data_IF_394373907639
#
_entry.id   IF_394373907639
#
_cell.length_a   1.000
_cell.length_b   1.000
_cell.length_c   1.000
_cell.angle_alpha   90.00
_cell.angle_beta   90.00
_cell.angle_gamma   90.00
#
_symmetry.space_group_name_H-M   'P 1'
#
loop_
_entity.id
_entity.type
_entity.pdbx_description
1 polymer ?
#
# COMPACT_ATOMS: atom_id res chain seq x y z
N UNK A 1 -35.73 32.75 66.38
CA UNK A 1 -34.71 31.89 65.87
C UNK A 1 -33.66 32.73 64.79
N UNK A 2 -32.46 32.84 64.68
CA UNK A 2 -31.42 33.25 63.85
C UNK A 2 -32.21 32.78 62.44
N UNK A 3 -32.28 33.39 61.21
CA UNK A 3 -32.61 32.80 60.55
C UNK A 3 -31.11 32.75 60.07
N UNK A 4 -30.78 31.38 59.56
CA UNK A 4 -29.67 30.71 59.18
C UNK A 4 -30.08 31.09 57.35
N UNK A 5 -29.12 31.75 56.83
CA UNK A 5 -28.66 31.31 55.49
C UNK A 5 -27.91 30.81 54.91
N UNK A 6 -28.84 29.38 54.00
CA UNK A 6 -28.23 28.21 53.23
C UNK A 6 -27.39 28.98 52.22
N UNK A 7 -26.21 28.64 51.69
CA UNK A 7 -25.88 28.30 50.61
C UNK A 7 -24.88 27.48 49.99
N UNK A 8 -25.04 26.85 49.15
CA UNK A 8 -24.41 26.10 48.43
C UNK A 8 -23.07 26.36 47.65
N UNK A 9 -22.42 26.23 47.42
CA UNK A 9 -21.53 26.03 46.35
C UNK A 9 -21.21 24.98 45.34
N UNK A 10 -21.04 25.20 43.89
CA UNK A 10 -20.57 24.03 43.05
C UNK A 10 -19.00 24.71 42.61
N UNK A 11 -18.12 23.63 42.66
CA UNK A 11 -16.92 24.36 42.42
C UNK A 11 -16.06 23.02 41.76
N UNK A 12 -15.17 23.75 40.52
CA UNK A 12 -14.27 22.96 40.11
C UNK A 12 -13.04 22.82 40.30
N UNK A 13 -12.09 22.08 41.61
CA UNK A 13 -10.78 22.04 41.64
C UNK A 13 -9.55 22.42 41.22
N UNK A 14 -9.00 23.20 40.85
CA UNK A 14 -7.64 23.51 40.10
C UNK A 14 -7.55 23.73 38.34
N UNK A 15 -8.97 23.48 38.08
CA UNK A 15 -9.32 23.86 36.80
C UNK A 15 -10.12 25.23 36.53
N UNK A 16 -9.61 26.51 35.83
CA UNK A 16 -10.28 27.89 35.60
C UNK A 16 -10.92 27.46 34.22
N UNK A 17 -12.60 27.53 34.06
CA UNK A 17 -12.97 27.50 33.13
C UNK A 17 -13.21 26.32 32.30
N UNK A 18 -13.89 25.06 33.07
CA UNK A 18 -14.36 24.27 32.16
C UNK A 18 -15.87 23.75 31.68
N UNK A 19 -16.73 24.47 32.80
CA UNK A 19 -18.01 24.25 32.44
C UNK A 19 -18.98 25.68 32.90
N UNK A 20 -19.92 26.21 31.77
CA UNK A 20 -20.47 27.45 31.42
C UNK A 20 -22.09 27.07 32.01
N UNK A 21 -22.94 27.59 33.26
CA UNK A 21 -23.87 27.75 33.17
C UNK A 21 -24.58 28.21 31.85
N UNK A 22 -26.06 27.24 31.46
CA UNK A 22 -26.82 27.05 30.01
C UNK A 22 -28.09 27.82 31.16
N UNK A 23 -28.81 27.14 32.37
CA UNK A 23 -29.86 27.21 32.93
C UNK A 23 -29.93 26.46 34.17
N UNK A 24 -30.80 27.42 35.04
CA UNK A 24 -31.49 26.35 36.58
C UNK A 24 -32.83 26.26 36.60
N UNK A 25 -33.55 25.49 37.19
CA UNK A 25 -34.69 25.45 38.05
C UNK A 25 -34.56 25.68 39.85
N UNK A 26 -33.70 25.84 40.15
CA UNK A 26 -32.71 26.05 41.74
C UNK A 26 -34.28 27.29 42.39
N UNK A 27 -34.88 26.97 43.53
CA UNK A 27 -35.41 28.32 44.50
C UNK A 27 -34.13 28.91 45.00
N UNK A 28 -34.43 30.44 44.75
CA UNK A 28 -33.64 31.52 44.87
C UNK A 28 -32.33 31.66 43.56
N UNK A 29 -31.09 32.35 43.79
CA UNK A 29 -30.36 33.01 43.20
C UNK A 29 -29.01 32.01 43.14
N UNK A 30 -28.80 31.49 41.70
CA UNK A 30 -27.73 30.83 41.06
C UNK A 30 -26.69 31.98 40.02
N UNK A 31 -25.52 32.31 41.08
CA UNK A 31 -24.72 32.96 40.45
C UNK A 31 -23.76 32.39 40.19
N UNK A 32 -23.14 33.06 39.40
CA UNK A 32 -21.74 31.86 38.71
C UNK A 32 -20.45 32.94 39.43
N UNK A 33 -19.26 32.44 40.15
CA UNK A 33 -18.40 32.89 40.70
C UNK A 33 -17.26 32.40 40.34
N UNK A 34 -16.05 33.52 39.74
CA UNK A 34 -14.98 33.40 39.32
C UNK A 34 -13.65 33.65 40.09
N UNK A 35 -13.78 33.12 41.34
CA UNK A 35 -13.02 32.76 41.99
C UNK A 35 -11.93 32.13 41.81
N UNK A 36 -11.46 31.97 40.69
CA UNK A 36 -9.83 31.32 40.06
C UNK A 36 -10.51 29.98 39.94
N UNK A 37 -11.15 29.66 39.40
CA UNK A 37 -12.03 27.93 39.02
C UNK A 37 -13.42 28.45 38.25
N UNK A 38 -14.18 27.65 37.94
CA UNK A 38 -15.61 28.35 37.51
C UNK A 38 -16.51 27.79 38.81
N UNK A 39 -16.67 28.18 39.50
CA UNK A 39 -17.68 27.68 40.53
C UNK A 39 -19.51 28.46 40.45
N UNK A 40 -20.33 27.88 41.29
CA UNK A 40 -21.78 28.71 41.02
C UNK A 40 -22.21 28.47 42.44
N UNK A 41 -22.36 29.39 43.29
CA UNK A 41 -22.92 30.09 44.05
C UNK A 41 -24.46 29.98 44.30
N UNK A 42 -25.26 29.31 45.13
CA UNK A 42 -26.55 29.11 45.16
C UNK A 42 -26.56 29.64 46.55
N UNK A 43 -27.62 30.70 46.32
CA UNK A 43 -28.17 31.33 47.60
C UNK A 43 -29.87 31.83 48.13
N UNK A 44 -30.47 32.06 49.15
CA UNK A 44 -31.55 32.02 49.33
C UNK A 44 -32.23 31.24 49.54
N UNK A 45 -32.24 29.61 49.90
CA UNK A 45 -32.52 28.77 50.09
C UNK A 45 -33.61 29.07 50.94
N UNK A 46 -33.84 30.16 51.39
CA UNK A 46 -34.48 30.15 52.93
C UNK A 46 -34.94 29.24 53.97
N UNK A 47 -35.28 29.23 55.31
CA UNK A 47 -34.98 28.42 56.35
C UNK A 47 -35.65 26.17 55.84
N UNK A 48 -34.79 25.53 56.15
CA UNK A 48 -35.00 24.27 55.52
C UNK A 48 -35.15 23.44 57.46
N UNK A 49 -36.71 23.07 57.58
CA UNK A 49 -37.05 22.38 58.65
C UNK A 49 -35.89 21.01 58.61
N UNK A 50 -35.84 20.27 59.52
CA UNK A 50 -35.01 18.97 59.70
C UNK A 50 -35.54 17.91 58.54
N UNK A 51 -36.54 17.82 57.86
CA UNK A 51 -36.86 16.68 57.28
C UNK A 51 -37.05 17.27 55.64
N UNK A 52 -36.68 18.47 54.99
CA UNK A 52 -37.43 19.43 53.94
C UNK A 52 -36.29 19.07 53.14
N UNK A 53 -36.38 18.46 52.16
CA UNK A 53 -36.04 18.40 50.35
C UNK A 53 -36.09 19.24 49.62
N UNK A 54 -34.88 19.85 49.16
CA UNK A 54 -34.86 20.75 47.81
C UNK A 54 -34.32 20.02 46.80
N UNK A 55 -34.72 20.43 45.55
CA UNK A 55 -34.12 19.90 44.83
C UNK A 55 -33.88 20.84 43.89
N UNK A 56 -32.35 20.86 42.90
CA UNK A 56 -32.55 21.75 41.92
C UNK A 56 -31.77 20.77 40.85
N UNK A 57 -32.17 21.45 39.68
CA UNK A 57 -31.34 21.16 38.52
C UNK A 57 -30.48 22.22 37.64
N UNK A 58 -29.45 22.22 37.29
CA UNK A 58 -28.59 22.99 36.78
C UNK A 58 -28.27 22.26 35.10
N UNK A 59 -28.52 23.14 34.44
CA UNK A 59 -27.71 23.11 32.81
C UNK A 59 -26.28 23.66 32.54
N UNK A 60 -25.47 22.34 32.28
CA UNK A 60 -24.09 23.24 32.19
C UNK A 60 -23.55 22.76 30.96
N UNK A 61 -22.91 23.74 30.37
CA UNK A 61 -22.09 22.97 29.48
C UNK A 61 -20.44 23.13 29.23
N UNK A 62 -19.84 22.26 29.34
CA UNK A 62 -18.60 21.35 29.34
C UNK A 62 -18.16 22.47 27.81
N UNK A 63 -16.91 23.19 27.96
CA UNK A 63 -15.43 24.14 27.35
C UNK A 63 -14.54 23.44 27.17
N UNK A 64 -14.50 22.21 27.81
CA UNK A 64 -13.07 21.12 27.60
C UNK A 64 -13.54 19.92 27.48
N UNK A 65 -12.53 19.46 26.97
CA UNK A 65 -12.54 17.71 27.15
C UNK A 65 -11.97 17.33 28.30
N UNK A 66 -12.18 16.04 29.07
CA UNK A 66 -11.74 15.42 29.69
C UNK A 66 -12.55 14.96 31.08
N UNK A 67 -12.08 14.81 32.66
CA UNK A 67 -13.06 14.18 33.78
C UNK A 67 -12.60 15.71 34.76
N UNK A 68 -13.54 16.52 34.81
CA UNK A 68 -13.88 17.60 36.05
C UNK A 68 -14.43 16.94 37.07
N UNK A 69 -14.06 17.31 38.04
CA UNK A 69 -14.40 16.79 39.69
C UNK A 69 -15.63 18.41 40.11
N UNK A 70 -16.35 17.66 40.16
CA UNK A 70 -17.45 18.92 40.59
C UNK A 70 -17.71 18.72 42.16
N UNK A 71 -17.77 19.72 42.89
CA UNK A 71 -17.73 19.83 43.98
C UNK A 71 -19.24 20.42 44.58
N UNK A 72 -19.83 20.20 44.93
CA UNK A 72 -20.89 20.60 45.87
C UNK A 72 -21.11 20.30 47.21
N UNK A 73 -20.57 21.79 48.03
CA UNK A 73 -20.46 21.90 49.36
C UNK A 73 -21.70 22.85 49.62
N UNK A 74 -22.02 22.54 50.72
CA UNK A 74 -23.06 23.27 51.71
C UNK A 74 -22.49 24.07 52.94
N UNK A 75 -22.83 25.31 52.67
CA UNK A 75 -22.11 26.74 53.61
C UNK A 75 -23.40 26.41 54.71
N UNK A 76 -23.09 26.29 55.79
CA UNK A 76 -24.05 26.30 56.92
C UNK A 76 -23.37 26.68 58.33
N UNK A 77 -23.88 27.74 58.50
CA UNK A 77 -23.17 28.52 59.91
C UNK A 77 -23.28 27.69 61.04
N UNK A 78 -24.23 26.95 60.93
CA UNK A 78 -24.89 25.38 62.55
C UNK A 78 -24.38 24.65 62.34
N UNK A 79 -23.89 24.45 61.13
CA UNK A 79 -23.55 22.40 60.75
C UNK A 79 -21.95 22.13 61.73
N UNK A 80 -22.70 21.65 62.79
CA UNK A 80 -21.46 20.56 63.55
C UNK A 80 -20.28 20.04 62.85
N UNK A 81 -20.71 19.38 61.01
CA UNK A 81 -19.35 18.70 60.90
C UNK A 81 -19.59 19.35 59.43
N UNK A 82 -18.80 19.84 59.10
CA UNK A 82 -18.53 20.54 57.37
C UNK A 82 -18.55 19.51 56.08
N UNK A 83 -17.95 18.20 57.19
CA UNK A 83 -17.39 17.22 56.02
C UNK A 83 -18.85 16.11 55.18
N UNK A 84 -19.84 16.47 56.31
CA UNK A 84 -21.35 15.74 55.58
C UNK A 84 -22.01 16.50 54.93
N UNK A 85 -21.46 17.78 54.72
CA UNK A 85 -22.39 18.50 53.47
C UNK A 85 -21.58 18.66 52.36
N UNK A 86 -20.71 17.69 52.05
CA UNK A 86 -20.21 18.04 50.64
C UNK A 86 -20.54 16.58 49.68
N UNK A 87 -20.85 16.60 48.40
CA UNK A 87 -20.67 15.59 47.65
C UNK A 87 -19.75 15.59 46.11
N UNK A 88 -19.37 15.07 45.42
CA UNK A 88 -18.35 15.37 44.86
C UNK A 88 -19.22 14.31 43.47
N UNK A 89 -19.07 14.64 41.99
CA UNK A 89 -19.56 14.02 41.35
C UNK A 89 -18.47 14.16 39.76
N UNK A 90 -17.61 13.61 39.35
CA UNK A 90 -16.98 13.85 37.88
C UNK A 90 -17.91 13.89 36.80
N UNK A 91 -17.63 15.11 36.33
CA UNK A 91 -17.88 15.14 35.01
C UNK A 91 -16.73 14.30 34.40
N UNK A 92 -17.21 13.68 32.87
CA UNK A 92 -16.35 13.31 32.31
C UNK A 92 -16.66 14.05 30.61
N UNK A 93 -16.14 14.79 29.86
CA UNK A 93 -16.71 15.07 29.13
C UNK A 93 -15.41 14.07 27.98
N UNK A 94 -15.51 13.18 26.71
CA UNK A 94 -14.92 12.34 26.18
C UNK A 94 -15.14 13.74 24.39
N UNK A 95 -14.25 13.82 23.87
CA UNK A 95 -14.25 13.62 22.77
C UNK A 95 -14.93 12.87 22.34
N UNK A 96 -15.66 13.10 21.01
CA UNK A 96 -15.89 12.19 20.17
C UNK A 96 -14.93 11.83 19.20
N UNK A 97 -14.48 10.42 19.07
CA UNK A 97 -13.53 9.61 18.17
C UNK A 97 -13.45 10.23 17.23
N UNK A 98 -12.25 10.02 16.20
CA UNK A 98 -12.43 10.63 14.51
C UNK A 98 -11.78 9.68 14.14
N UNK A 99 -12.26 8.58 12.78
CA UNK A 99 -11.60 7.57 12.56
C UNK A 99 -11.55 8.11 11.36
N UNK A 100 -9.99 7.76 10.86
CA UNK A 100 -10.04 7.92 9.19
C UNK A 100 -9.49 6.32 8.70
N UNK A 101 -10.34 5.81 7.83
CA UNK A 101 -9.45 4.74 6.91
C UNK A 101 -9.14 4.69 6.02
N UNK A 102 -8.42 4.04 5.01
CA UNK A 102 -8.09 3.80 4.20
C UNK A 102 -7.82 2.46 3.37
N UNK A 103 -8.06 2.51 2.30
CA UNK A 103 -7.51 1.08 1.92
C UNK A 103 -6.33 1.83 1.05
N UNK A 104 -5.06 0.53 1.53
CA UNK A 104 -3.73 0.30 0.91
C UNK A 104 -3.76 -0.97 -0.31
N UNK A 105 -4.24 -0.41 -1.43
CA UNK A 105 -3.60 -1.33 -2.40
C UNK A 105 -2.42 -2.04 -3.01
N UNK A 106 -1.60 -1.41 -2.26
CA UNK A 106 -0.11 -1.62 -2.66
C UNK A 106 0.34 -3.44 -2.44
N UNK A 107 1.08 -4.61 -3.63
CA UNK A 107 0.69 -4.74 -4.75
C UNK A 107 -0.99 -4.48 -4.70
N UNK A 108 -1.23 -3.86 -5.76
CA UNK A 108 -3.14 -4.53 -6.25
C UNK A 108 -2.71 -5.73 -7.28
N UNK A 109 -3.75 -6.61 -7.00
CA UNK A 109 -3.40 -8.02 -7.13
C UNK A 109 -4.15 -8.14 -8.39
N UNK A 110 -3.04 -9.17 -9.31
CA UNK A 110 -4.18 -9.87 -10.64
C UNK A 110 -5.17 -11.11 -10.44
N UNK A 111 -5.66 -11.66 -11.24
CA UNK A 111 -6.50 -12.60 -11.32
C UNK A 111 -5.70 -13.56 -10.42
N UNK A 112 -6.48 -14.11 -9.03
CA UNK A 112 -5.93 -14.91 -8.11
C UNK A 112 -5.72 -14.00 -6.75
N UNK A 113 -4.73 -14.98 -5.82
CA UNK A 113 -4.72 -14.68 -4.39
C UNK A 113 -4.16 -13.27 -4.78
N UNK A 114 -4.70 -12.32 -3.63
CA UNK A 114 -4.62 -11.42 -3.28
C UNK A 114 -4.69 -10.74 -2.07
N UNK A 115 -3.59 -9.72 -1.81
CA UNK A 115 -3.70 -8.96 -0.17
C UNK A 115 -4.19 -7.48 -0.02
N UNK A 116 -4.93 -7.11 0.50
CA UNK A 116 -5.27 -5.87 0.79
C UNK A 116 -4.96 -5.84 2.48
N UNK A 117 -4.19 -4.38 2.16
CA UNK A 117 -4.13 -3.56 3.83
C UNK A 117 -5.03 -2.69 3.84
N UNK A 118 -5.99 -2.86 4.95
CA UNK A 118 -6.59 -1.35 5.19
C UNK A 118 -6.10 -0.82 6.63
N UNK A 119 -5.57 0.43 6.39
CA UNK A 119 -5.01 1.30 7.40
C UNK A 119 -6.10 1.76 8.26
N UNK A 120 -6.11 2.38 9.49
CA UNK A 120 -6.92 2.94 10.06
C UNK A 120 -6.34 4.16 11.16
N UNK A 121 -6.51 5.04 11.36
CA UNK A 121 -5.99 6.17 12.19
C UNK A 121 -6.98 6.59 13.25
N UNK A 122 -6.52 6.34 14.37
CA UNK A 122 -7.94 7.48 15.16
C UNK A 122 -7.35 8.60 15.13
N UNK A 123 -7.61 9.80 14.43
CA UNK A 123 -7.28 11.22 14.32
C UNK A 123 -7.87 12.04 15.40
N UNK A 124 -8.87 11.48 16.05
CA UNK A 124 -9.29 12.41 17.36
C UNK A 124 -9.06 12.85 18.72
N UNK A 125 -9.51 13.20 19.37
CA UNK A 125 -9.11 13.46 21.06
C UNK A 125 -9.54 12.13 21.89
N UNK A 126 -10.61 11.56 21.50
CA UNK A 126 -11.71 10.81 22.04
C UNK A 126 -10.61 9.09 21.42
N UNK A 127 -11.30 8.24 22.81
CA UNK A 127 -10.72 6.91 22.39
C UNK A 127 -11.77 6.53 21.61
N UNK A 128 -11.23 5.57 20.48
CA UNK A 128 -12.42 4.52 19.82
C UNK A 128 -12.37 3.58 20.08
N UNK A 129 -14.00 3.03 20.31
CA UNK A 129 -14.33 1.35 20.80
C UNK A 129 -15.24 1.22 19.88
N UNK A 130 -14.66 -0.55 19.70
CA UNK A 130 -15.83 -0.71 18.73
C UNK A 130 -15.84 -0.72 17.42
N UNK A 131 -14.71 -0.09 17.26
CA UNK A 131 -14.37 -0.12 15.62
C UNK A 131 -15.34 -1.37 14.79
N UNK A 132 -16.52 -0.87 14.21
CA UNK A 132 -16.63 -1.61 13.02
C UNK A 132 -16.30 -0.86 11.24
N UNK A 133 -15.66 -1.76 11.16
CA UNK A 133 -15.48 -1.65 9.53
C UNK A 133 -15.97 -2.42 8.64
N UNK A 134 -16.74 -2.33 8.00
CA UNK A 134 -17.59 -2.35 6.41
C UNK A 134 -16.43 -2.49 5.40
N UNK A 135 -16.29 -3.77 5.00
CA UNK A 135 -16.09 -3.65 3.60
C UNK A 135 -16.99 -3.98 2.58
N UNK A 136 -17.12 -3.39 1.31
CA UNK A 136 -18.47 -4.01 0.66
C UNK A 136 -17.40 -3.99 -0.74
N UNK A 137 -18.19 -4.62 -1.23
CA UNK A 137 -18.11 -4.93 -2.95
C UNK A 137 -18.91 -6.22 -3.39
N UNK A 138 -17.91 -6.05 -4.70
CA UNK A 138 -19.12 -7.48 -5.64
C UNK A 138 -18.71 -8.94 -5.09
N UNK A 139 -20.15 -9.75 -4.97
CA UNK A 139 -20.07 -11.13 -4.34
C UNK A 139 -19.13 -11.80 -4.76
N UNK A 140 -18.36 -12.14 -5.75
CA UNK A 140 -17.29 -12.79 -6.38
C UNK A 140 -16.17 -12.42 -5.75
N UNK A 141 -15.55 -11.05 -4.87
CA UNK A 141 -14.73 -11.13 -3.84
C UNK A 141 -14.79 -11.52 -2.25
N UNK A 142 -15.53 -11.80 -2.10
CA UNK A 142 -15.68 -12.07 -0.66
C UNK A 142 -16.07 -13.21 -0.42
N UNK A 143 -16.10 -14.22 -1.34
CA UNK A 143 -16.35 -15.45 -1.53
C UNK A 143 -15.04 -16.39 -0.51
N UNK A 144 -13.87 -15.70 -0.39
CA UNK A 144 -12.39 -16.48 -0.32
C UNK A 144 -11.61 -15.38 0.56
N UNK A 145 -12.35 -14.81 1.49
CA UNK A 145 -11.47 -13.96 2.54
C UNK A 145 -10.92 -14.59 3.42
N UNK A 146 -9.51 -14.91 3.71
CA UNK A 146 -8.75 -15.50 4.51
C UNK A 146 -8.21 -14.12 5.64
N UNK A 147 -9.08 -14.89 6.94
CA UNK A 147 -8.84 -13.45 7.89
C UNK A 147 -6.46 -13.68 8.30
N UNK A 148 -5.98 -12.68 7.98
CA UNK A 148 -4.45 -12.54 8.66
C UNK A 148 -4.51 -11.70 9.63
N UNK A 149 -5.57 -11.77 10.99
CA UNK A 149 -5.31 -10.77 11.89
C UNK A 149 -4.00 -10.95 12.81
N UNK A 150 -2.83 -10.42 12.55
CA UNK A 150 -1.91 -9.84 13.87
C UNK A 150 -2.73 -9.06 14.84
N UNK A 151 -2.88 -8.83 15.85
CA UNK A 151 -2.47 -7.99 16.85
C UNK A 151 -4.02 -7.19 16.92
N UNK A 152 -4.52 -5.81 16.51
CA UNK A 152 -5.77 -5.13 17.04
C UNK A 152 -7.14 -5.59 16.28
N UNK A 153 -6.48 -6.25 15.14
CA UNK A 153 -7.69 -6.49 13.75
C UNK A 153 -8.22 -8.13 14.19
N UNK A 154 -9.08 -8.26 15.46
CA UNK A 154 -9.81 -9.25 15.44
C UNK A 154 -10.84 -10.16 14.06
N UNK A 155 -11.21 -11.43 14.76
CA UNK A 155 -11.51 -12.34 13.70
C UNK A 155 -12.74 -12.09 13.11
N UNK A 156 -12.01 -10.83 11.39
CA UNK A 156 -13.25 -10.48 10.70
C UNK A 156 -14.14 -11.83 10.06
N UNK A 157 -15.22 -11.40 9.87
CA UNK A 157 -16.76 -12.45 9.83
C UNK A 157 -17.06 -11.69 8.44
N UNK A 158 -17.14 -12.91 7.30
CA UNK A 158 -18.01 -12.24 5.88
C UNK A 158 -19.29 -12.55 6.36
N UNK A 159 -20.19 -11.66 6.16
CA UNK A 159 -21.40 -11.67 6.53
C UNK A 159 -22.32 -11.95 5.75
N UNK A 160 -21.96 -12.04 4.81
CA UNK A 160 -22.92 -12.27 3.08
C UNK A 160 -22.04 -12.38 2.08
N UNK A 161 -22.52 -12.48 0.60
CA UNK A 161 -21.64 -12.31 -0.48
C UNK A 161 -20.35 -10.65 -0.86
N UNK A 162 -21.44 -10.05 -0.17
CA UNK A 162 -21.08 -8.30 -0.30
C UNK A 162 -20.45 -7.73 0.41
N UNK A 163 -19.73 -8.06 1.82
CA UNK A 163 -19.93 -7.40 3.03
C UNK A 163 -18.81 -8.65 3.62
N UNK A 164 -17.69 -8.02 4.25
CA UNK A 164 -16.84 -8.16 5.24
C UNK A 164 -16.50 -7.29 6.75
N UNK A 165 -17.10 -7.28 7.77
CA UNK A 165 -16.98 -6.73 8.76
C UNK A 165 -15.56 -7.36 9.48
N UNK A 166 -14.81 -5.77 10.14
CA UNK A 166 -13.64 -6.32 11.38
C UNK A 166 -13.89 -5.67 12.28
N UNK A 167 -14.14 -6.05 13.26
CA UNK A 167 -14.01 -5.57 14.64
C UNK A 167 -12.62 -4.93 14.98
N UNK A 168 -12.35 -3.81 15.74
CA UNK A 168 -10.96 -3.31 16.10
C UNK A 168 -11.75 -2.80 17.79
N UNK A 169 -11.26 -3.44 18.79
CA UNK A 169 -11.34 -3.26 20.33
C UNK A 169 -11.39 -1.86 20.64
N UNK A 170 -10.50 -1.57 20.33
CA UNK A 170 -9.55 -0.39 20.95
C UNK A 170 -9.10 0.53 19.77
N UNK A 171 -9.07 1.82 20.04
CA UNK A 171 -7.94 2.83 19.41
C UNK A 171 -7.50 3.71 20.19
N UNK A 172 -6.44 4.03 20.65
CA UNK A 172 -6.18 5.51 21.54
C UNK A 172 -5.89 6.66 20.61
N UNK A 173 -5.83 7.83 21.16
CA UNK A 173 -6.07 9.12 20.81
C UNK A 173 -4.73 8.92 19.55
N UNK A 174 -4.49 9.23 18.33
CA UNK A 174 -3.30 9.60 17.23
C UNK A 174 -2.91 7.94 16.95
N UNK A 175 -3.59 6.57 17.67
CA UNK A 175 -3.17 5.58 17.25
C UNK A 175 -3.49 5.30 15.63
N UNK A 176 -2.20 4.45 15.01
CA UNK A 176 -2.66 3.50 13.83
C UNK A 176 -2.44 2.42 13.72
N UNK A 177 -3.57 1.81 12.92
CA UNK A 177 -3.51 -0.12 12.95
C UNK A 177 -3.50 -0.31 11.53
N UNK A 178 -2.84 -1.19 10.97
CA UNK A 178 -3.38 -1.92 9.79
C UNK A 178 -3.44 -3.05 9.85
N UNK A 179 -4.80 -3.48 9.29
CA UNK A 179 -4.80 -4.64 8.94
C UNK A 179 -5.15 -5.49 7.72
N UNK A 180 -4.12 -7.00 7.72
CA UNK A 180 -4.22 -7.33 6.47
C UNK A 180 -5.11 -8.55 6.02
N UNK A 181 -5.81 -8.45 4.45
CA UNK A 181 -6.82 -9.59 4.32
C UNK A 181 -6.19 -9.61 2.82
N UNK A 182 -6.63 -11.21 3.08
CA UNK A 182 -5.87 -12.51 1.63
C UNK A 182 -7.82 -12.35 1.09
N UNK A 183 -7.68 -12.30 0.16
CA UNK A 183 -8.34 -12.91 -1.14
C UNK A 183 -8.13 -13.42 -2.13
N UNK A 184 -9.37 -13.60 -3.01
CA UNK A 184 -8.82 -14.26 -4.58
C UNK A 184 -9.72 -12.93 -5.31
N UNK A 185 -9.21 -12.79 -6.85
CA UNK A 185 -9.69 -12.13 -7.47
C UNK A 185 -10.30 -13.19 -8.50
N UNK A 186 -11.38 -13.70 -8.83
CA UNK A 186 -12.13 -14.53 -9.59
C UNK A 186 -11.65 -14.20 -11.59
N UNK A 187 -11.64 -13.47 -11.24
CA UNK A 187 -11.75 -12.90 -12.92
C UNK A 187 -11.19 -11.78 -13.11
N UNK A 188 -10.71 -11.04 -14.90
CA UNK A 188 -10.56 -10.23 -14.90
C UNK A 188 -11.89 -8.86 -14.74
N UNK A 189 -11.79 -7.59 -14.33
CA UNK A 189 -12.57 -6.98 -13.80
C UNK A 189 -12.49 -5.61 -13.01
N UNK A 190 -13.33 -4.70 -12.98
CA UNK A 190 -13.92 -3.78 -12.45
C UNK A 190 -14.24 -4.16 -10.82
N UNK A 191 -13.74 -4.31 -10.07
CA UNK A 191 -14.03 -4.60 -8.46
C UNK A 191 -14.02 -2.99 -7.94
N UNK A 192 -15.04 -2.47 -7.57
CA UNK A 192 -15.31 -1.12 -6.50
C UNK A 192 -15.49 -2.12 -5.30
N UNK A 193 -14.49 -1.75 -4.69
CA UNK A 193 -14.29 -1.74 -3.01
C UNK A 193 -14.49 -0.49 -2.40
N UNK A 194 -15.31 -0.19 -0.88
CA UNK A 194 -15.85 0.97 -0.14
C UNK A 194 -15.64 0.31 1.24
N UNK A 195 -14.67 0.45 2.03
CA UNK A 195 -14.54 0.75 2.86
C UNK A 195 -15.06 1.87 3.47
N UNK A 196 -15.95 1.48 4.69
CA UNK A 196 -17.12 2.08 5.77
C UNK A 196 -16.40 1.95 7.25
N UNK A 197 -15.55 2.75 8.31
CA UNK A 197 -15.43 3.01 9.55
C UNK A 197 -16.66 3.43 10.38
N UNK A 198 -16.61 2.95 11.10
CA UNK A 198 -17.70 3.43 12.64
C UNK A 198 -16.95 2.82 13.57
N UNK A 199 -17.12 3.94 14.54
CA UNK A 199 -16.65 3.47 15.94
C UNK A 199 -17.63 4.46 17.05
N UNK A 200 -17.79 3.26 18.31
CA UNK A 200 -18.56 3.90 18.96
C UNK A 200 -17.77 4.83 19.75
N UNK A 201 -18.02 6.14 20.68
CA UNK A 201 -16.92 6.96 21.21
C UNK A 201 -17.79 6.18 22.89
N UNK A 202 -17.13 6.26 23.73
CA UNK A 202 -17.28 5.37 25.09
C UNK A 202 -18.69 6.35 25.74
N UNK A 203 -18.87 7.64 25.20
CA UNK A 203 -20.11 8.35 25.32
C UNK A 203 -21.31 8.34 24.93
N UNK A 204 -21.26 7.10 23.87
CA UNK A 204 -22.40 6.94 22.79
C UNK A 204 -22.80 7.85 21.82
N UNK A 205 -21.79 9.42 21.95
CA UNK A 205 -22.05 9.94 20.91
C UNK A 205 -21.79 9.39 19.52
N UNK A 206 -22.26 10.25 18.35
CA UNK A 206 -22.13 9.91 16.94
C UNK A 206 -20.67 10.64 16.62
N UNK A 207 -19.91 10.25 15.45
CA UNK A 207 -19.02 10.99 15.06
C UNK A 207 -19.42 12.39 14.50
N UNK A 208 -18.39 13.17 14.82
CA UNK A 208 -18.83 14.70 14.29
C UNK A 208 -18.04 15.05 12.84
N UNK A 209 -17.44 14.13 12.24
CA UNK A 209 -17.23 14.24 10.98
C UNK A 209 -16.94 12.52 10.41
N UNK A 210 -18.59 12.37 9.96
CA UNK A 210 -18.80 11.10 8.98
C UNK A 210 -17.84 11.31 7.79
N UNK A 211 -17.44 12.05 7.15
CA UNK A 211 -16.83 12.34 6.14
C UNK A 211 -15.28 11.28 5.79
N UNK A 212 -14.86 11.39 6.40
CA UNK A 212 -13.33 10.64 6.64
C UNK A 212 -13.46 9.53 6.93
N UNK A 213 -14.89 8.65 7.46
CA UNK A 213 -14.85 7.38 7.84
C UNK A 213 -15.04 6.32 6.31
N UNK A 214 -14.86 6.96 5.34
CA UNK A 214 -15.15 6.30 4.23
C UNK A 214 -13.84 6.06 3.40
N UNK A 215 -13.51 5.02 2.69
CA UNK A 215 -12.54 5.10 1.27
C UNK A 215 -12.97 4.42 0.72
N UNK A 216 -12.46 4.71 -1.39
CA UNK A 216 -12.77 3.60 -1.81
C UNK A 216 -11.91 3.31 -2.83
N UNK A 217 -11.66 2.46 -2.68
CA UNK A 217 -10.66 2.00 -4.53
C UNK A 217 -11.66 1.29 -5.29
N UNK A 218 -10.96 1.28 -6.61
CA UNK A 218 -11.74 0.01 -7.41
C UNK A 218 -10.60 -0.67 -7.75
N UNK A 219 -10.47 -1.65 -8.04
CA UNK A 219 -9.62 -2.55 -8.28
C UNK A 219 -10.31 -2.99 -9.53
N UNK A 220 -9.11 -2.39 -10.58
CA UNK A 220 -8.63 -2.92 -11.59
C UNK A 220 -7.87 -4.25 -12.44
N UNK A 221 -8.55 -5.05 -12.59
CA UNK A 221 -7.83 -6.51 -13.24
C UNK A 221 -8.10 -6.80 -14.52
N UNK A 222 -6.85 -6.98 -15.76
CA UNK A 222 -7.10 -7.40 -16.91
C UNK A 222 -6.66 -8.28 -16.72
N UNK A 223 -6.82 -9.21 -17.47
CA UNK A 223 -5.88 -10.55 -18.36
C UNK A 223 -5.90 -10.36 -19.40
N UNK A 224 -4.87 -9.24 -20.20
CA UNK A 224 -4.80 -8.85 -21.33
C UNK A 224 -4.08 -10.14 -22.38
N UNK A 225 -4.33 -10.63 -23.42
CA UNK A 225 -4.09 -11.60 -24.09
C UNK A 225 -3.36 -10.86 -25.34
N UNK A 226 -2.34 -11.56 -25.51
CA UNK A 226 -2.35 -10.76 -26.75
C UNK A 226 -2.01 -11.85 -28.04
N UNK A 227 -2.48 -11.06 -28.56
CA UNK A 227 -3.64 -11.99 -30.30
C UNK A 227 -2.74 -11.55 -31.54
N UNK A 228 -1.92 -9.95 -31.75
CA UNK A 228 -0.94 -9.59 -33.02
C UNK A 228 0.22 -10.54 -32.70
N UNK A 229 1.25 -10.55 -34.04
CA UNK A 229 2.52 -10.55 -34.16
C UNK A 229 3.27 -9.43 -34.61
N UNK A 230 2.32 -8.67 -36.04
CA UNK A 230 3.52 -7.78 -36.75
C UNK A 230 2.81 -6.61 -36.87
N UNK A 231 1.88 -6.04 -35.97
CA UNK A 231 1.35 -4.91 -35.32
C UNK A 231 1.87 -4.45 -34.44
N UNK A 232 2.60 -3.45 -34.11
CA UNK A 232 3.19 -3.02 -32.81
C UNK A 232 2.24 -1.49 -32.65
N UNK A 233 1.40 -2.02 -32.86
CA UNK A 233 -0.23 -0.71 -32.93
C UNK A 233 0.17 -0.54 -31.13
N UNK A 234 0.14 0.73 -30.68
CA UNK A 234 0.17 1.18 -29.32
C UNK A 234 -1.98 0.99 -29.44
N UNK A 235 -1.97 0.62 -27.53
CA UNK A 235 -3.78 0.74 -27.57
C UNK A 235 -4.33 2.32 -28.20
N UNK A 236 -5.69 2.16 -28.75
CA UNK A 236 -6.21 2.79 -28.99
C UNK A 236 -6.65 3.84 -27.56
N UNK A 237 -7.53 3.20 -26.53
CA UNK A 237 -8.15 3.86 -25.20
C UNK A 237 -7.09 3.27 -24.15
N UNK A 238 -5.93 3.09 -23.84
CA UNK A 238 -5.02 3.41 -22.66
C UNK A 238 -5.99 3.12 -21.52
N UNK A 239 -6.02 2.40 -20.51
CA UNK A 239 -6.96 1.87 -19.91
C UNK A 239 -8.38 1.82 -19.57
N UNK A 240 -8.71 1.23 -20.09
CA UNK A 240 -10.53 1.38 -20.31
C UNK A 240 -10.75 -0.77 -20.06
N UNK A 241 -9.72 -1.72 -20.13
CA UNK A 241 -9.87 -2.87 -19.30
C UNK A 241 -9.37 -3.60 -20.78
N UNK A 242 -9.56 -3.17 -21.60
CA UNK A 242 -9.25 -3.90 -23.47
C UNK A 242 -7.63 -3.54 -23.91
N UNK A 243 -6.99 -4.83 -23.97
CA UNK A 243 -5.71 -4.37 -25.04
C UNK A 243 -6.27 -4.87 -26.68
N UNK A 244 -6.55 -3.62 -27.17
CA UNK A 244 -6.95 -3.32 -28.73
C UNK A 244 -6.75 -2.10 -29.26
N UNK A 245 -5.89 -2.35 -30.81
CA UNK A 245 -6.07 -1.36 -31.79
C UNK A 245 -6.91 -0.97 -31.79
N UNK A 246 -6.99 -0.29 -33.26
CA UNK A 246 -7.85 0.48 -33.62
C UNK A 246 -8.64 -0.67 -34.47
N UNK A 247 -7.78 -1.51 -35.01
CA UNK A 247 -8.48 -2.51 -35.84
C UNK A 247 -9.26 -3.44 -34.60
N UNK A 248 -8.83 -3.81 -33.54
CA UNK A 248 -9.21 -4.98 -32.26
C UNK A 248 -8.11 -5.47 -32.30
N UNK A 249 -7.02 -5.79 -32.57
CA UNK A 249 -5.65 -6.46 -32.33
C UNK A 249 -5.01 -5.77 -31.17
N UNK A 250 -4.70 -6.83 -30.09
CA UNK A 250 -4.27 -6.62 -28.84
C UNK A 250 -2.27 -6.77 -29.08
N UNK A 251 -1.56 -5.93 -29.37
CA UNK A 251 -0.27 -6.57 -29.71
C UNK A 251 0.59 -6.53 -28.22
N UNK A 252 1.99 -6.83 -28.14
CA UNK A 252 2.45 -6.68 -27.05
C UNK A 252 2.80 -5.01 -26.47
N UNK A 253 2.97 -4.41 -27.44
CA UNK A 253 2.96 -2.98 -27.29
C UNK A 253 1.66 -2.57 -26.43
N UNK A 254 0.32 -2.50 -27.12
CA UNK A 254 -0.80 -2.24 -26.73
C UNK A 254 -1.21 -3.14 -25.45
N UNK A 255 -0.51 -4.24 -25.08
CA UNK A 255 -1.30 -4.69 -23.75
C UNK A 255 -0.56 -4.36 -23.11
N UNK A 256 0.83 -3.78 -22.91
CA UNK A 256 1.91 -2.88 -22.04
C UNK A 256 1.20 -1.95 -21.72
N UNK A 257 1.10 -0.76 -23.05
CA UNK A 257 0.48 0.61 -22.52
C UNK A 257 -1.10 0.23 -21.62
N UNK A 258 -1.94 -0.42 -21.64
CA UNK A 258 -3.01 -0.65 -21.42
C UNK A 258 -2.54 -1.13 -19.64
N UNK A 259 -1.79 -2.16 -19.94
CA UNK A 259 -1.05 -2.68 -18.15
C UNK A 259 -0.89 -1.26 -17.28
N UNK A 260 0.05 -0.46 -17.84
CA UNK A 260 0.46 0.90 -17.90
C UNK A 260 -0.70 2.06 -17.38
N UNK A 261 -1.75 1.82 -17.85
CA UNK A 261 -2.56 2.96 -17.69
C UNK A 261 -3.90 2.17 -16.40
N UNK A 262 -3.38 0.89 -16.38
CA UNK A 262 -4.43 0.39 -15.70
C UNK A 262 -3.82 0.35 -13.99
N UNK A 263 -4.53 1.03 -13.35
CA UNK A 263 -3.96 0.95 -11.27
C UNK A 263 -3.82 -0.91 -11.57
N UNK A 264 -2.30 -0.83 -11.15
CA UNK A 264 -2.02 -1.82 -10.11
C UNK A 264 -1.14 -2.68 -10.72
N UNK A 265 -1.20 -4.40 -10.83
CA UNK A 265 -0.47 -5.62 -10.84
C UNK A 265 -1.42 -6.32 -12.68
N UNK A 266 -1.08 -5.88 -13.78
CA UNK A 266 -1.92 -6.91 -14.44
C UNK A 266 -1.05 -7.94 -14.71
N UNK A 267 -1.73 -9.03 -15.66
CA UNK A 267 -1.30 -9.95 -16.03
C UNK A 267 -1.60 -9.54 -17.85
N UNK A 268 -0.40 -10.10 -18.35
CA UNK A 268 -0.51 -10.12 -20.03
C UNK A 268 0.22 -11.66 -20.23
N UNK A 269 -0.63 -12.16 -20.83
CA UNK A 269 -0.78 -13.43 -21.35
C UNK A 269 -0.34 -13.12 -23.23
N UNK A 270 1.17 -13.99 -23.23
CA UNK A 270 2.03 -13.93 -24.56
C UNK A 270 1.56 -15.43 -24.96
N UNK A 271 0.59 -15.84 -26.20
CA UNK A 271 0.54 -17.41 -25.94
C UNK A 271 1.47 -17.64 -26.84
N UNK A 272 1.92 -18.92 -27.00
CA UNK A 272 3.02 -19.76 -28.29
C UNK A 272 2.51 -18.90 -29.57
N UNK A 273 3.62 -18.53 -30.61
CA UNK A 273 3.23 -18.48 -31.78
C UNK A 273 4.19 -19.08 -32.46
N UNK A 274 4.34 -19.63 -33.65
CA UNK A 274 5.52 -20.11 -34.07
C UNK A 274 6.33 -19.26 -35.01
N UNK A 275 5.90 -18.57 -35.44
CA UNK A 275 6.59 -16.65 -35.84
C UNK A 275 7.27 -15.55 -34.92
N UNK A 276 7.23 -16.35 -33.79
CA UNK A 276 7.56 -14.88 -32.24
C UNK A 276 6.77 -13.70 -32.30
N UNK A 277 7.42 -13.07 -31.85
CA UNK A 277 6.48 -11.51 -31.75
C UNK A 277 7.51 -10.90 -31.58
N UNK A 278 7.39 -9.44 -32.81
CA UNK A 278 8.45 -8.69 -33.16
C UNK A 278 8.00 -7.06 -32.31
N UNK A 279 8.66 -6.42 -31.81
CA UNK A 279 9.04 -5.09 -31.72
C UNK A 279 9.62 -4.53 -32.87
N UNK A 280 8.68 -4.02 -33.76
CA UNK A 280 9.00 -3.21 -34.52
C UNK A 280 8.42 -1.53 -34.75
N UNK A 281 9.02 -0.59 -35.23
CA UNK A 281 8.29 0.61 -35.54
C UNK A 281 7.63 1.37 -34.14
N UNK A 282 8.63 0.94 -33.00
CA UNK A 282 8.41 1.67 -31.90
C UNK A 282 9.93 2.08 -31.53
N UNK A 283 9.36 3.31 -31.34
CA UNK A 283 11.12 4.54 -31.33
C UNK A 283 11.12 3.82 -29.87
N UNK A 284 12.52 3.65 -29.33
CA UNK A 284 12.65 3.27 -27.94
C UNK A 284 12.08 2.07 -27.51
N UNK A 285 12.91 1.54 -26.06
CA UNK A 285 12.49 0.50 -25.68
C UNK A 285 10.82 0.53 -25.11
N UNK A 286 10.26 -0.52 -25.02
CA UNK A 286 8.58 -0.98 -24.12
C UNK A 286 8.69 -0.31 -23.14
N UNK A 287 8.40 0.43 -22.55
CA UNK A 287 8.13 1.22 -21.00
C UNK A 287 7.56 0.43 -20.53
N UNK A 288 7.90 -0.29 -19.36
CA UNK A 288 7.00 -1.10 -17.84
C UNK A 288 7.18 0.37 -16.61
N UNK A 289 6.65 0.79 -16.51
CA UNK A 289 5.98 1.93 -15.85
C UNK A 289 5.56 1.43 -14.50
N UNK A 290 4.45 0.31 -14.82
CA UNK A 290 3.92 -0.57 -13.69
C UNK A 290 4.41 -1.73 -13.37
N UNK A 291 4.15 -2.19 -12.01
CA UNK A 291 4.45 -4.19 -11.94
C UNK A 291 3.56 -4.16 -13.00
N UNK A 292 3.73 -5.78 -13.95
CA UNK A 292 3.66 -6.39 -14.70
C UNK A 292 3.85 -7.58 -14.77
N UNK A 293 2.81 -8.80 -14.72
CA UNK A 293 3.00 -10.39 -15.23
C UNK A 293 3.17 -10.50 -16.64
N UNK A 294 4.25 -10.53 -17.08
CA UNK A 294 4.42 -11.48 -18.75
C UNK A 294 4.41 -12.28 -18.59
N UNK A 295 3.48 -12.98 -19.05
CA UNK A 295 3.12 -15.21 -18.67
C UNK A 295 3.70 -15.60 -20.19
N UNK A 296 4.36 -15.99 -20.52
CA UNK A 296 4.58 -17.06 -21.98
C UNK A 296 3.94 -17.75 -21.61
N UNK A 297 2.95 -18.63 -22.72
CA UNK A 297 2.14 -19.60 -22.39
C UNK A 297 2.32 -20.67 -23.82
N UNK A 298 3.50 -21.76 -23.17
CA UNK A 298 4.09 -22.85 -23.90
C UNK A 298 2.96 -23.46 -24.68
N UNK A 299 3.40 -23.61 -26.23
CA UNK A 299 2.75 -24.66 -27.14
C UNK A 299 2.25 -25.72 -26.41
N UNK A 300 0.82 -26.32 -25.98
CA UNK A 300 0.94 -27.62 -25.39
C UNK A 300 1.72 -28.66 -26.15
N UNK A 301 1.55 -28.78 -27.51
CA UNK A 301 2.30 -29.55 -28.32
C UNK A 301 3.59 -29.70 -28.16
N UNK A 302 4.46 -28.86 -28.19
CA UNK A 302 5.77 -29.11 -28.24
C UNK A 302 6.38 -28.53 -27.15
N UNK A 303 6.05 -28.05 -26.27
CA UNK A 303 6.36 -26.77 -25.13
C UNK A 303 6.79 -26.40 -25.17
N UNK A 304 7.11 -25.51 -26.20
CA UNK A 304 8.00 -24.18 -26.65
C UNK A 304 7.33 -23.11 -25.99
N UNK A 305 7.99 -22.14 -25.80
CA UNK A 305 8.21 -21.08 -25.01
C UNK A 305 7.97 -19.82 -26.12
N UNK A 306 6.77 -19.01 -26.20
CA UNK A 306 7.02 -17.80 -26.97
C UNK A 306 8.11 -16.96 -27.04
N UNK A 307 8.47 -16.41 -28.20
CA UNK A 307 9.55 -15.99 -28.21
C UNK A 307 9.55 -14.21 -28.77
N UNK A 308 9.99 -13.07 -28.00
CA UNK A 308 9.94 -11.66 -28.30
C UNK A 308 11.42 -11.25 -28.80
N UNK A 309 11.18 -10.26 -29.76
CA UNK A 309 12.73 -9.91 -30.55
C UNK A 309 12.44 -8.55 -31.03
N UNK A 310 13.25 -7.74 -31.82
CA UNK A 310 12.88 -6.46 -32.41
C UNK A 310 13.25 -6.72 -33.74
N UNK A 311 13.20 -6.24 -34.56
CA UNK A 311 13.15 -6.00 -36.27
C UNK A 311 13.69 -5.00 -36.58
N UNK A 312 13.40 -3.87 -35.84
CA UNK A 312 13.17 -2.55 -36.88
C UNK A 312 14.62 -2.01 -36.98
N UNK A 313 15.66 -2.65 -36.05
CA UNK A 313 16.90 -1.86 -36.38
C UNK A 313 17.57 -0.76 -34.95
N UNK A 314 16.46 -0.35 -34.23
CA UNK A 314 16.85 1.02 -33.70
C UNK A 314 17.30 0.68 -32.40
N UNK A 315 17.99 1.48 -31.94
CA UNK A 315 19.42 1.37 -30.73
C UNK A 315 18.18 1.67 -29.63
N UNK A 316 17.62 0.32 -29.37
CA UNK A 316 17.23 -0.02 -27.91
C UNK A 316 17.08 -0.55 -27.26
N UNK A 317 16.83 -1.09 -26.30
CA UNK A 317 16.44 -2.56 -25.32
C UNK A 317 14.91 -2.98 -25.72
N UNK A 318 14.86 -4.22 -25.38
CA UNK A 318 13.29 -4.84 -25.78
C UNK A 318 12.25 -3.96 -24.86
N UNK A 319 12.20 -3.97 -23.64
CA UNK A 319 12.25 -3.61 -22.60
C UNK A 319 12.74 -2.52 -21.44
N UNK A 320 12.44 -1.44 -21.47
CA UNK A 320 12.69 -0.40 -20.22
C UNK A 320 11.64 -0.82 -18.95
N UNK A 321 12.13 -1.11 -17.88
CA UNK A 321 11.29 -1.58 -16.30
C UNK A 321 11.96 -0.13 -15.62
N UNK A 322 10.96 0.95 -14.65
CA UNK A 322 11.31 1.77 -14.39
C UNK A 322 10.18 2.32 -13.69
N UNK A 323 9.55 1.03 -12.65
CA UNK A 323 8.51 1.10 -11.90
C UNK A 323 8.66 1.62 -10.85
N UNK A 324 8.34 2.60 -9.92
CA UNK A 324 8.28 3.17 -8.57
C UNK A 324 7.88 2.23 -7.48
N UNK A 325 6.74 1.32 -7.93
CA UNK A 325 6.48 0.19 -6.77
C UNK A 325 7.52 -0.74 -6.17
N UNK A 326 7.14 -1.08 -4.81
CA UNK A 326 7.23 -1.87 -4.22
C UNK A 326 7.06 -3.26 -5.14
N UNK A 327 5.85 -3.13 -5.82
CA UNK A 327 6.11 -4.90 -6.18
C UNK A 327 6.53 -5.14 -7.31
N UNK A 328 7.17 -6.36 -7.34
CA UNK A 328 7.71 -6.74 -8.50
C UNK A 328 6.92 -6.98 -10.25
N UNK A 329 8.29 -6.67 -11.07
CA UNK A 329 7.63 -6.63 -12.15
C UNK A 329 8.16 -8.23 -12.89
N UNK A 330 7.20 -9.00 -12.92
CA UNK A 330 7.77 -10.64 -13.48
C UNK A 330 7.55 -11.19 -14.82
N UNK A 331 8.70 -11.70 -15.44
CA UNK A 331 8.93 -12.35 -16.31
C UNK A 331 8.66 -13.33 -16.12
N UNK A 332 7.42 -14.51 -16.93
CA UNK A 332 7.40 -16.20 -17.07
C UNK A 332 7.52 -16.45 -18.26
N UNK A 333 8.23 -17.84 -18.12
CA UNK A 333 8.04 -18.31 -19.63
C UNK A 333 8.36 -18.20 -20.73
N UNK A 334 9.09 -16.73 -20.81
CA UNK A 334 9.50 -16.41 -22.43
C UNK A 334 10.93 -16.34 -22.64
N UNK A 335 10.76 -16.42 -23.81
CA UNK A 335 12.09 -16.47 -24.38
C UNK A 335 12.33 -14.69 -25.41
N UNK A 336 13.47 -14.34 -24.81
CA UNK A 336 13.50 -12.55 -25.17
C UNK A 336 15.05 -12.76 -25.90
N UNK A 337 15.25 -12.03 -27.14
CA UNK A 337 15.86 -12.31 -28.13
C UNK A 337 16.41 -11.03 -28.34
N UNK A 338 17.69 -10.57 -28.17
CA UNK A 338 17.74 -9.26 -28.47
C UNK A 338 18.22 -8.95 -30.08
N UNK A 339 18.31 -7.21 -30.15
CA UNK A 339 18.36 -7.10 -31.25
C UNK A 339 19.83 -7.67 -32.11
N UNK A 340 19.25 -7.88 -33.23
CA UNK A 340 21.05 -8.35 -34.13
C UNK A 340 21.98 -7.05 -34.45
N UNK A 341 21.67 -6.49 -33.95
CA UNK A 341 22.40 -4.97 -33.89
C UNK A 341 23.37 -4.67 -32.72
N UNK A 342 24.71 -4.48 -33.01
CA UNK A 342 25.33 -4.20 -31.55
C UNK A 342 24.82 -2.45 -31.32
N UNK A 343 23.81 -2.52 -30.01
CA UNK A 343 23.15 -1.46 -29.85
C UNK A 343 23.90 -0.31 -28.97
N UNK A 344 23.74 0.98 -28.58
CA UNK A 344 24.54 2.05 -27.53
C UNK A 344 24.03 2.14 -26.20
N UNK A 345 23.17 1.48 -26.08
CA UNK A 345 22.52 1.13 -24.66
C UNK A 345 22.64 0.31 -23.86
N UNK A 346 22.54 0.36 -22.65
CA UNK A 346 22.76 -0.43 -21.30
C UNK A 346 21.43 -1.46 -21.39
N UNK A 347 21.72 -2.73 -20.75
CA UNK A 347 20.81 -3.90 -21.19
C UNK A 347 20.53 -3.97 -22.30
N UNK A 348 20.71 -4.43 -23.24
CA UNK A 348 20.12 -4.99 -24.65
C UNK A 348 19.38 -5.69 -25.07
N UNK A 349 18.69 -6.85 -24.22
CA UNK A 349 17.58 -6.86 -23.80
C UNK A 349 16.48 -6.10 -23.02
N UNK A 350 16.88 -5.69 -21.68
CA UNK A 350 15.97 -5.57 -20.49
C UNK A 350 16.60 -4.38 -19.94
N UNK A 351 16.32 -3.18 -20.03
CA UNK A 351 17.15 -2.43 -19.34
C UNK A 351 15.93 -1.90 -17.77
N UNK A 352 16.65 -2.30 -16.73
CA UNK A 352 15.89 -2.12 -15.42
C UNK A 352 16.60 -0.70 -14.54
N UNK A 353 15.97 0.08 -14.37
CA UNK A 353 16.55 1.62 -13.72
C UNK A 353 15.84 1.66 -12.62
N UNK A 354 14.38 1.19 -12.05
CA UNK A 354 13.99 1.25 -11.08
C UNK A 354 13.07 -0.04 -11.05
N UNK A 355 12.77 -0.09 -9.64
CA UNK A 355 12.17 -1.35 -9.02
C UNK A 355 12.11 -2.54 -8.83
N UNK A 356 11.48 -3.92 -8.59
CA UNK A 356 12.16 -4.80 -8.44
C UNK A 356 12.07 -5.81 -9.83
N UNK A 357 12.72 -6.55 -10.24
CA UNK A 357 12.94 -7.29 -11.60
C UNK A 357 12.49 -9.14 -11.06
N UNK A 358 11.73 -10.09 -10.96
CA UNK A 358 11.90 -11.56 -11.42
C UNK A 358 11.60 -11.79 -12.61
N UNK A 359 12.84 -13.10 -12.91
CA UNK A 359 12.87 -14.18 -13.78
C UNK A 359 12.74 -15.17 -13.72
N UNK A 360 12.14 -15.79 -13.97
CA UNK A 360 11.45 -17.26 -13.91
C UNK A 360 11.16 -17.80 -15.28
N UNK A 361 12.05 -18.91 -15.55
CA UNK A 361 11.81 -19.99 -16.53
C UNK A 361 11.77 -19.43 -17.89
N UNK A 362 12.37 -18.44 -17.84
CA UNK A 362 13.11 -17.61 -19.09
C UNK A 362 14.48 -17.86 -19.99
N UNK A 363 14.53 -17.22 -20.58
CA UNK A 363 15.54 -17.41 -22.05
C UNK A 363 16.04 -15.79 -22.42
N UNK A 364 16.84 -15.54 -22.03
CA UNK A 364 17.83 -14.68 -22.32
C UNK A 364 18.93 -14.71 -23.62
N UNK A 365 18.71 -14.08 -25.06
CA UNK A 365 19.83 -14.53 -25.69
C UNK A 365 20.33 -13.01 -26.63
N UNK A 366 21.20 -13.29 -27.05
CA UNK A 366 21.52 -12.80 -28.52
C UNK A 366 21.57 -11.32 -28.19
N UNK A 367 21.73 -10.94 -26.95
CA UNK A 367 21.59 -9.40 -26.28
C UNK A 367 23.22 -8.59 -26.79
N UNK A 368 23.36 -7.77 -27.22
CA UNK A 368 24.56 -7.40 -27.85
C UNK A 368 24.63 -5.97 -27.90
N UNK A 369 25.37 -5.22 -26.82
CA UNK A 369 25.76 -3.63 -26.48
C UNK A 369 26.89 -3.31 -26.29
N UNK A 370 27.01 -1.94 -26.61
CA UNK A 370 28.51 -1.65 -26.27
C UNK A 370 28.48 -0.57 -24.84
N UNK A 371 27.66 -0.81 -24.22
CA UNK A 371 26.89 -0.56 -22.83
C UNK A 371 27.28 -1.75 -21.87
N UNK A 372 26.63 -1.96 -20.50
CA UNK A 372 26.69 -2.69 -19.59
C UNK A 372 25.32 -4.05 -19.75
N UNK A 373 25.53 -5.08 -20.03
CA UNK A 373 24.39 -5.91 -19.34
C UNK A 373 24.16 -6.52 -20.80
N UNK A 374 24.42 -7.87 -21.48
CA UNK A 374 24.29 -7.48 -22.76
C UNK A 374 22.84 -7.98 -23.03
N UNK A 375 21.90 -8.95 -21.71
CA UNK A 375 21.22 -9.33 -21.84
C UNK A 375 20.07 -8.20 -20.79
N UNK A 376 20.96 -8.15 -19.57
CA UNK A 376 20.19 -7.12 -18.26
C UNK A 376 20.87 -6.37 -17.95
N UNK A 377 20.51 -5.29 -17.59
CA UNK A 377 21.28 -4.24 -16.81
C UNK A 377 20.46 -3.60 -15.69
N UNK A 378 20.64 -3.69 -14.37
CA UNK A 378 20.02 -3.89 -13.48
C UNK A 378 20.27 -3.15 -12.13
N UNK A 379 19.40 -2.35 -11.42
CA UNK A 379 19.71 -1.34 -10.34
C UNK A 379 19.50 -1.81 -8.37
N UNK A 380 17.75 -2.40 -8.63
CA UNK A 380 17.21 -2.93 -7.64
C UNK A 380 16.69 -4.12 -7.42
N UNK A 381 16.60 -4.72 -6.69
CA UNK A 381 15.76 -5.98 -6.37
C UNK A 381 15.59 -7.06 -7.63
N UNK A 382 16.55 -8.00 -8.01
CA UNK A 382 16.89 -8.68 -8.95
C UNK A 382 16.81 -10.02 -9.07
N UNK A 383 15.88 -11.11 -9.31
CA UNK A 383 15.44 -11.99 -8.73
C UNK A 383 15.28 -13.27 -9.85
N UNK A 384 16.39 -14.24 -10.04
CA UNK A 384 16.67 -14.91 -11.40
C UNK A 384 16.25 -16.66 -11.06
N UNK A 385 15.24 -16.97 -11.25
CA UNK A 385 15.02 -18.38 -11.06
C UNK A 385 15.05 -19.17 -12.10
N UNK A 386 15.86 -20.36 -12.82
CA UNK A 386 15.19 -21.52 -13.97
C UNK A 386 15.53 -20.38 -15.12
N UNK A 387 16.97 -19.40 -15.14
CA UNK A 387 17.01 -18.43 -16.34
C UNK A 387 17.90 -19.34 -17.16
N UNK A 388 18.38 -19.45 -18.29
CA UNK A 388 19.17 -19.40 -19.24
C UNK A 388 19.61 -17.73 -19.78
N UNK A 389 20.52 -17.81 -19.88
CA UNK A 389 21.55 -16.48 -20.21
C UNK A 389 22.54 -16.90 -21.26
N UNK A 390 22.40 -17.06 -22.91
CA UNK A 390 23.29 -17.21 -23.53
C UNK A 390 23.35 -16.35 -24.59
N UNK A 391 25.13 -16.53 -25.49
CA UNK A 391 25.18 -15.67 -26.19
C UNK A 391 25.32 -14.13 -26.15
N UNK A 392 25.12 -13.63 -25.13
CA UNK A 392 25.08 -12.10 -24.71
C UNK A 392 26.78 -11.86 -24.53
N UNK A 393 26.51 -10.01 -25.27
CA UNK A 393 27.33 -9.34 -25.19
C UNK A 393 27.44 -8.26 -25.21
N UNK A 394 28.25 -7.29 -23.81
CA UNK A 394 27.94 -6.21 -23.42
C UNK A 394 29.87 -5.77 -23.35
N UNK A 395 30.06 -4.40 -23.20
CA UNK A 395 31.71 -4.31 -22.77
C UNK A 395 31.68 -4.47 -21.47
N UNK A 396 30.74 -4.65 -20.37
CA UNK A 396 30.40 -4.97 -18.92
C UNK A 396 29.44 -5.90 -19.14
N UNK A 397 29.48 -7.02 -17.85
CA UNK A 397 28.77 -7.89 -17.69
C UNK A 397 27.72 -8.35 -19.24
N UNK A 398 28.86 -9.09 -19.60
CA UNK A 398 28.48 -9.82 -20.68
C UNK A 398 26.98 -10.49 -20.82
N UNK A 399 26.77 -11.43 -19.82
CA UNK A 399 24.94 -11.21 -19.31
C UNK A 399 24.22 -10.53 -18.75
N UNK A 400 24.59 -10.30 -17.75
CA UNK A 400 23.81 -9.67 -16.56
C UNK A 400 25.22 -8.00 -16.04
N UNK A 401 24.59 -6.84 -15.39
CA UNK A 401 25.82 -5.66 -14.99
C UNK A 401 24.31 -5.25 -13.99
N UNK A 402 24.99 -5.43 -12.56
CA UNK A 402 24.15 -4.63 -11.73
C UNK A 402 24.82 -3.64 -10.83
N UNK A 403 24.09 -2.50 -10.43
CA UNK A 403 24.79 -1.71 -10.19
C UNK A 403 24.06 -0.81 -8.83
N UNK A 404 24.47 -1.14 -7.93
CA UNK A 404 23.79 -0.46 -6.76
C UNK A 404 23.65 0.62 -6.29
N UNK A 405 22.80 1.24 -5.45
CA UNK A 405 22.23 2.09 -4.86
C UNK A 405 22.97 2.33 -3.24
N UNK A 406 23.56 3.60 -3.60
CA UNK A 406 24.86 3.70 -2.10
C UNK A 406 23.89 3.10 -0.78
N UNK A 407 23.23 3.25 -0.23
CA UNK A 407 22.21 3.16 0.87
C UNK A 407 21.67 2.23 1.94
N UNK A 408 21.62 0.96 0.48
CA UNK A 408 20.84 -0.17 0.65
C UNK A 408 21.69 -1.41 0.01
N UNK A 409 22.12 -2.62 0.02
CA UNK A 409 22.86 -3.43 -0.61
C UNK A 409 21.56 -4.22 -1.61
N UNK A 410 21.82 -4.17 -2.79
CA UNK A 410 20.91 -4.27 -3.82
C UNK A 410 21.06 -5.64 -3.71
N UNK A 411 20.19 -7.02 -3.09
CA UNK A 411 19.70 -7.82 -2.98
C UNK A 411 19.57 -8.86 -4.26
N UNK A 412 20.10 -9.10 -5.24
CA UNK A 412 19.96 -10.16 -6.00
C UNK A 412 20.02 -11.56 -5.88
N UNK A 413 19.25 -12.31 -6.21
CA UNK A 413 19.35 -13.65 -5.90
C UNK A 413 19.13 -14.42 -7.12
N UNK A 414 19.72 -15.23 -7.49
CA UNK A 414 20.06 -15.96 -8.73
C UNK A 414 20.12 -17.36 -8.34
N UNK A 415 19.18 -18.34 -8.77
CA UNK A 415 19.03 -19.87 -8.19
C UNK A 415 18.75 -20.83 -9.54
N UNK A 416 19.16 -21.94 -9.58
CA UNK A 416 19.00 -22.49 -10.38
C UNK A 416 19.02 -22.17 -12.27
N UNK A 417 19.94 -21.60 -12.26
CA UNK A 417 20.03 -20.95 -13.89
C UNK A 417 21.68 -21.20 -14.20
N UNK A 418 21.21 -21.00 -15.74
CA UNK A 418 22.50 -21.20 -16.56
C UNK A 418 23.09 -20.16 -17.20
N UNK A 419 24.26 -19.39 -17.25
CA UNK A 419 25.29 -18.61 -17.96
C UNK A 419 25.81 -19.12 -18.59
N UNK A 420 25.50 -19.28 -20.35
CA UNK A 420 26.46 -19.99 -21.49
C UNK A 420 26.76 -19.17 -22.61
N UNK A 421 28.25 -19.10 -22.60
CA UNK A 421 28.90 -17.81 -23.83
C UNK A 421 28.44 -16.52 -23.67
N UNK A 422 28.63 -16.18 -22.70
CA UNK A 422 28.43 -14.49 -22.76
C UNK A 422 29.29 -14.40 -22.85
N UNK A 423 29.80 -12.85 -23.02
CA UNK A 423 31.05 -12.12 -23.76
C UNK A 423 30.52 -10.73 -23.07
N UNK A 424 31.95 -10.42 -22.23
CA UNK A 424 32.38 -9.01 -21.86
C UNK A 424 33.69 -8.87 -23.03
N UNK A 425 33.64 -7.76 -24.31
CA UNK A 425 33.60 -7.35 -25.44
C UNK A 425 34.23 -6.14 -25.06
N UNK A 426 35.24 -5.46 -25.39
CA UNK A 426 35.95 -4.17 -25.26
C UNK A 426 35.12 -3.22 -26.80
N UNK A 427 34.46 -2.75 -26.20
CA UNK A 427 33.76 -1.20 -27.47
C UNK A 427 34.34 -0.18 -27.23
N UNK A 428 35.02 -0.05 -26.54
CA UNK A 428 35.22 1.26 -25.85
C UNK A 428 36.43 2.00 -25.37
N UNK A 429 37.68 0.69 -25.51
CA UNK A 429 38.70 1.08 -24.65
C UNK A 429 39.35 0.79 -23.33
N UNK A 430 38.40 0.15 -22.74
CA UNK A 430 38.24 0.26 -21.49
C UNK A 430 38.63 -1.32 -20.76
N UNK A 431 38.86 -2.05 -21.85
CA UNK A 431 38.76 -3.65 -21.15
C UNK A 431 37.40 -4.35 -21.27
N UNK A 432 37.11 -5.38 -21.71
CA UNK A 432 35.66 -6.09 -21.35
C UNK A 432 35.40 -6.70 -19.86
N UNK A 433 35.11 -6.37 -18.98
CA UNK A 433 34.53 -7.38 -17.27
C UNK A 433 33.62 -8.02 -17.13
N UNK A 434 33.79 -9.15 -16.40
CA UNK A 434 32.61 -9.86 -16.41
C UNK A 434 32.16 -10.23 -17.39
N UNK A 435 32.41 -11.69 -17.61
CA UNK A 435 32.14 -12.54 -19.30
C UNK A 435 30.26 -12.73 -18.67
N UNK A 436 30.21 -12.80 -17.38
CA UNK A 436 28.81 -13.61 -17.17
C UNK A 436 27.69 -12.65 -16.46
N UNK A 437 28.50 -12.11 -15.31
CA UNK A 437 28.20 -11.04 -14.13
C UNK A 437 28.87 -9.95 -14.36
N UNK A 438 29.02 -8.98 -13.99
CA UNK A 438 29.08 -7.54 -13.87
C UNK A 438 28.43 -6.79 -12.20
N UNK A 439 29.26 -6.63 -11.00
CA UNK A 439 28.49 -5.92 -9.97
C UNK A 439 29.35 -5.12 -9.46
N UNK A 440 28.64 -3.53 -9.41
CA UNK A 440 28.92 -2.23 -8.94
C UNK A 440 28.48 -2.23 -8.12
N UNK A 441 29.30 -2.17 -6.92
CA UNK A 441 28.03 -1.89 -5.21
C UNK A 441 27.03 -2.99 -5.17
N UNK A 442 26.78 -3.87 -5.76
CA UNK A 442 25.91 -4.62 -5.50
C UNK A 442 26.32 -5.96 -4.98
N UNK A 443 25.26 -6.92 -4.24
CA UNK A 443 25.61 -8.11 -3.72
C UNK A 443 24.84 -9.13 -4.61
N UNK A 444 24.98 -10.23 -5.01
CA UNK A 444 24.38 -11.18 -5.56
C UNK A 444 24.57 -12.49 -4.75
N UNK A 445 23.49 -13.18 -4.35
CA UNK A 445 23.37 -14.95 -3.90
C UNK A 445 23.69 -15.89 -5.10
N UNK A 446 24.44 -16.41 -5.67
CA UNK A 446 24.12 -17.51 -6.53
C UNK A 446 24.27 -18.84 -5.97
N UNK A 447 23.13 -19.72 -6.24
CA UNK A 447 23.12 -20.84 -5.58
C UNK A 447 22.21 -21.53 -6.99
N UNK A 448 23.08 -23.04 -6.71
CA UNK A 448 22.29 -24.13 -8.09
C UNK A 448 22.79 -23.80 -9.44
N UNK A 449 23.99 -22.56 -9.74
CA UNK A 449 23.91 -21.63 -10.90
C UNK A 449 25.08 -22.36 -11.70
N UNK A 450 25.38 -22.77 -12.90
CA UNK A 450 26.31 -22.55 -13.68
C UNK A 450 26.28 -21.54 -14.85
N UNK A 451 28.17 -21.58 -14.70
CA UNK A 451 28.62 -20.55 -15.49
C UNK A 451 29.66 -20.82 -16.40
N UNK A 452 29.23 -21.16 -17.73
CA UNK A 452 29.57 -21.84 -18.50
C UNK A 452 30.09 -21.18 -19.72
N UNK A 453 31.66 -21.07 -20.19
CA UNK A 453 32.27 -20.82 -21.73
C UNK A 453 31.91 -18.89 -22.00
N UNK A 454 31.38 -18.15 -20.42
CA UNK A 454 31.55 -16.82 -20.93
C UNK A 454 33.24 -16.30 -20.13
N UNK A 455 33.11 -15.37 -21.12
CA UNK A 455 34.17 -14.81 -21.35
C UNK A 455 34.73 -12.86 -21.34
N UNK A 456 35.93 -12.40 -20.78
CA UNK A 456 35.86 -11.31 -20.64
C UNK A 456 37.44 -10.87 -21.63
N UNK A 457 36.93 -10.32 -22.82
CA UNK A 457 38.19 -10.11 -23.49
C UNK A 457 38.47 -8.20 -23.30
N UNK A 458 39.47 -8.16 -22.12
CA UNK A 458 40.14 -7.06 -22.17
C UNK A 458 41.41 -7.31 -21.63
N UNK A 459 42.35 -6.10 -22.32
CA UNK A 459 43.98 -6.04 -21.81
C UNK A 459 44.34 -6.18 -20.32
N UNK A 460 43.30 -5.89 -19.67
CA UNK A 460 43.70 -5.88 -18.01
C UNK A 460 43.55 -7.53 -17.54
N UNK A 461 44.91 -7.77 -16.73
CA UNK A 461 45.09 -8.95 -16.01
C UNK A 461 43.86 -9.19 -14.99
N UNK A 462 43.20 -9.66 -14.71
CA UNK A 462 42.33 -10.21 -14.04
C UNK A 462 40.55 -9.65 -13.75
N UNK A 463 40.05 -9.62 -15.30
CA UNK A 463 38.99 -9.39 -15.34
C UNK A 463 38.33 -10.89 -15.86
N UNK A 464 37.67 -11.57 -14.59
CA UNK A 464 37.29 -13.10 -14.85
C UNK A 464 36.09 -12.71 -15.91
N UNK A 465 35.93 -14.35 -16.34
CA UNK A 465 34.65 -14.66 -16.95
C UNK A 465 33.12 -15.08 -16.16
N UNK A 466 33.36 -15.28 -14.94
CA UNK A 466 32.24 -15.79 -14.22
C UNK A 466 32.05 -13.93 -13.20
#
# INVERSE_FOLDING_TARGET
>A
MPTTNLSAEVRTPGFAQVIALQGHNCPGTLIEVHDGGAAFRWTGLGNLSGTAQISCTIDLRLLRLGATPLLLQLACDQCSNPANNRAEITLTAEAPPDLAGRIDTNPFPTVGPATLTLSFANEGAGLARNVNVGLFGPPALFANMVNAGTGHCTDGYILGSDFASIAIVQMDPGESVSCRFDFVIPAAGSYPLNLLTSADSAAGLPDPWPDNNSDQVTLQTADLTVNTRFSPSPDSNPGDGQCADGNGACSIRAAIEESNALPGYQRINIPYQAGGYFLGGVAGALQITDPVLLNGAADPASGARPWISRSDGDDASLFRIATDSPTQTVFHGLELRGNPLLLSVDGAIISQSRGALWLRECTLSGGRTTGQGGALRGTEGLRVTGVEFFDNQAATGGAIALFGVFDGVPDALIEDSVFDDNRAQDGTGNGGIGGALYLFRAQVDVLRTALTNNRATGNQTGQGGA
#
